data_IF_949740084858
#
_entry.id   IF_949740084858
#
_cell.length_a   1.000
_cell.length_b   1.000
_cell.length_c   1.000
_cell.angle_alpha   90.00
_cell.angle_beta   90.00
_cell.angle_gamma   90.00
#
_symmetry.space_group_name_H-M   'P 1'
#
loop_
_entity.id
_entity.type
_entity.pdbx_description
1 polymer ?
#
# COMPACT_ATOMS: atom_id res chain seq x y z
N UNK A 1 1.46 11.45 1.81
CA UNK A 1 -0.03 11.64 2.17
C UNK A 1 -0.58 10.58 2.10
N UNK A 2 -1.56 10.60 2.93
CA UNK A 2 -2.45 9.61 3.46
C UNK A 2 -3.78 9.30 2.34
N UNK A 3 -3.98 10.11 2.26
CA UNK A 3 -5.39 10.47 1.52
C UNK A 3 -5.94 11.62 1.93
N UNK A 4 -8.10 11.80 1.57
CA UNK A 4 -8.18 12.48 1.63
C UNK A 4 -9.87 12.01 2.40
N UNK A 5 -10.14 13.18 3.15
CA UNK A 5 -11.31 12.70 4.22
C UNK A 5 -12.38 11.92 2.94
N UNK A 6 -12.52 11.82 2.24
CA UNK A 6 -13.39 10.93 1.34
C UNK A 6 -13.02 9.77 0.83
N UNK A 7 -12.26 9.34 1.58
CA UNK A 7 -11.41 7.88 1.40
C UNK A 7 -12.00 6.99 2.15
N UNK A 8 -12.54 5.49 1.73
CA UNK A 8 -12.85 4.53 2.85
C UNK A 8 -12.25 4.31 3.72
N UNK A 9 -10.88 4.17 3.20
CA UNK A 9 -9.84 3.76 4.48
C UNK A 9 -9.37 5.21 5.10
N UNK A 10 -9.72 5.49 6.74
CA UNK A 10 -9.11 6.66 7.33
C UNK A 10 -7.74 5.73 8.01
N UNK A 11 -6.49 6.59 7.54
CA UNK A 11 -5.19 5.74 8.26
C UNK A 11 -5.22 6.70 9.55
N UNK A 12 -5.19 5.74 10.40
CA UNK A 12 -4.17 6.50 12.43
C UNK A 12 -3.08 6.43 12.05
N UNK A 13 -2.51 5.56 11.24
CA UNK A 13 -0.89 5.22 11.58
C UNK A 13 -0.50 4.50 10.49
N UNK A 14 1.18 4.60 10.04
CA UNK A 14 1.44 4.73 9.24
C UNK A 14 2.95 4.75 9.50
N UNK A 15 3.15 3.13 9.42
CA UNK A 15 4.83 2.98 9.72
C UNK A 15 6.00 2.42 9.03
N UNK A 16 7.03 2.62 8.23
CA UNK A 16 7.69 2.18 7.29
C UNK A 16 9.43 1.62 7.86
N UNK A 17 9.66 0.46 8.15
CA UNK A 17 11.03 0.12 8.08
C UNK A 17 11.62 -0.42 7.36
N UNK A 18 13.26 -0.25 6.96
CA UNK A 18 13.68 1.30 7.40
C UNK A 18 12.88 1.83 6.35
N UNK A 19 13.59 3.23 6.55
CA UNK A 19 13.04 4.18 6.26
C UNK A 19 13.97 4.53 4.77
N UNK A 20 14.57 3.57 4.27
CA UNK A 20 15.26 4.00 2.85
C UNK A 20 15.40 2.22 2.14
N UNK A 21 14.80 2.24 0.92
CA UNK A 21 15.61 0.57 0.71
C UNK A 21 16.57 0.44 0.66
N UNK A 22 17.33 -0.57 1.27
CA UNK A 22 18.69 -0.99 1.14
C UNK A 22 18.27 -2.77 0.03
N UNK A 23 19.01 -3.06 -0.45
CA UNK A 23 19.32 -3.89 -1.27
C UNK A 23 19.72 -5.26 -0.15
N UNK A 24 18.61 -6.50 -0.46
CA UNK A 24 19.04 -7.60 -0.07
C UNK A 24 18.11 -7.71 1.61
N UNK A 25 17.61 -6.14 1.89
CA UNK A 25 16.59 -5.79 3.40
C UNK A 25 15.21 -5.86 3.03
N UNK A 26 14.56 -6.48 3.53
CA UNK A 26 12.85 -6.40 4.00
C UNK A 26 12.86 -5.10 4.23
N UNK A 27 11.97 -4.09 3.21
CA UNK A 27 10.65 -3.09 3.70
C UNK A 27 9.66 -4.10 4.46
N UNK A 28 9.70 -3.36 5.50
CA UNK A 28 8.00 -3.62 6.50
C UNK A 28 7.48 -2.46 6.55
N UNK A 29 5.89 -2.72 6.29
CA UNK A 29 4.87 -1.35 6.37
C UNK A 29 3.85 -2.06 7.16
N UNK A 30 3.52 -0.74 8.25
CA UNK A 30 2.37 -1.17 9.19
C UNK A 30 1.39 -0.20 9.01
N UNK A 31 0.51 -0.54 8.52
CA UNK A 31 -0.78 0.49 8.40
C UNK A 31 -1.77 -0.14 9.78
N UNK A 32 -2.45 1.45 9.97
CA UNK A 32 -3.93 1.08 10.83
C UNK A 32 -4.53 2.03 10.80
N UNK A 33 -5.79 2.03 10.33
CA UNK A 33 -7.04 2.58 10.37
C UNK A 33 -7.96 1.90 11.04
N UNK A 34 -9.54 2.90 10.06
CA UNK A 34 -10.61 2.48 10.09
C UNK A 34 -11.43 2.44 8.48
N UNK A 35 -11.92 1.34 8.47
CA UNK A 35 -12.84 1.53 7.30
C UNK A 35 -14.35 1.46 7.31
N UNK A 36 -15.10 3.16 6.38
CA UNK A 36 -16.48 3.10 6.56
C UNK A 36 -17.22 2.05 5.73
N UNK A 37 -16.93 1.27 5.62
CA UNK A 37 -17.94 0.05 4.48
C UNK A 37 -17.01 -1.18 4.16
N UNK A 38 -17.98 -1.73 4.28
CA UNK A 38 -17.13 -3.52 3.58
C UNK A 38 -16.35 -3.38 2.65
N UNK A 39 -15.79 -3.66 2.15
CA UNK A 39 -14.51 -4.15 1.25
C UNK A 39 -14.52 -5.33 0.69
N UNK A 40 -15.32 -5.85 -0.18
CA UNK A 40 -15.47 -7.19 -1.00
C UNK A 40 -14.13 -7.77 -2.02
N UNK A 41 -13.36 -6.76 -2.41
CA UNK A 41 -12.63 -6.82 -3.77
C UNK A 41 -12.01 -5.32 -4.01
N UNK A 42 -11.43 -5.10 -5.06
CA UNK A 42 -11.02 -4.18 -5.95
C UNK A 42 -9.43 -4.05 -6.41
N UNK A 43 -8.58 -2.96 -6.42
CA UNK A 43 -7.72 -3.01 -7.32
C UNK A 43 -6.53 -1.90 -6.60
N UNK A 44 -5.08 -2.02 -6.74
CA UNK A 44 -4.01 -1.19 -6.04
C UNK A 44 -3.70 -0.73 -7.20
N UNK A 45 -3.22 0.37 -7.56
CA UNK A 45 -2.17 0.89 -9.00
C UNK A 45 -1.07 1.11 -7.67
N UNK A 46 0.14 0.62 -8.09
CA UNK A 46 1.57 0.51 -7.43
C UNK A 46 2.47 1.36 -8.79
N UNK A 47 2.84 3.07 -8.35
CA UNK A 47 3.75 3.45 -9.19
C UNK A 47 4.78 4.22 -8.34
N UNK A 48 5.73 3.47 -8.81
CA UNK A 48 7.44 4.09 -8.12
C UNK A 48 7.87 4.74 -8.95
N UNK A 49 9.22 5.84 -8.85
CA UNK A 49 9.79 6.51 -9.79
C UNK A 49 11.21 6.55 -8.88
N UNK A 50 12.20 6.63 -9.46
CA UNK A 50 13.52 6.80 -9.47
C UNK A 50 14.44 7.12 -10.42
N UNK A 51 14.80 8.36 -10.61
CA UNK A 51 15.80 8.57 -11.72
C UNK A 51 15.34 7.80 -13.30
N UNK A 52 15.72 6.85 -13.46
CA UNK A 52 15.34 6.84 -15.15
C UNK A 52 14.52 5.29 -14.86
N UNK A 53 14.24 4.70 -13.63
CA UNK A 53 13.26 3.82 -13.18
C UNK A 53 12.37 4.26 -12.92
N UNK A 54 11.04 3.82 -13.97
CA UNK A 54 9.76 3.83 -13.67
C UNK A 54 9.14 2.57 -13.51
N UNK A 55 8.06 2.62 -12.42
CA UNK A 55 7.77 1.44 -11.66
C UNK A 55 6.00 1.78 -12.24
N UNK A 56 5.00 0.94 -12.55
CA UNK A 56 3.47 1.10 -12.63
C UNK A 56 3.30 -0.36 -13.01
N UNK A 57 2.02 -0.43 -11.86
CA UNK A 57 1.58 -2.07 -11.85
C UNK A 57 0.24 -2.04 -10.98
N UNK A 58 -0.68 -2.84 -11.83
CA UNK A 58 -1.99 -2.89 -11.05
C UNK A 58 -1.92 -4.46 -10.42
N UNK A 59 -2.54 -4.51 -9.41
CA UNK A 59 -2.62 -5.79 -8.01
C UNK A 59 -3.91 -5.85 -7.98
N UNK A 60 -5.04 -6.71 -7.99
CA UNK A 60 -5.79 -7.68 -7.51
C UNK A 60 -5.72 -7.13 -5.75
N UNK A 61 -6.26 -6.30 -5.04
CA UNK A 61 -6.32 -6.17 -3.53
C UNK A 61 -6.57 -7.45 -2.82
N UNK A 62 -7.62 -8.67 -3.23
CA UNK A 62 -7.44 -9.61 -2.50
C UNK A 62 -6.78 -10.57 -2.61
N UNK A 63 -6.20 -10.90 -3.89
CA UNK A 63 -5.12 -11.76 -3.82
C UNK A 63 -3.84 -11.15 -3.50
N UNK A 64 -3.78 -10.06 -3.30
CA UNK A 64 -2.49 -9.33 -2.62
C UNK A 64 -2.85 -8.90 -0.52
N UNK A 65 -4.01 -8.87 -0.59
CA UNK A 65 -4.30 -9.20 0.80
C UNK A 65 -3.44 -10.30 1.88
N UNK A 66 -3.47 -11.37 1.64
CA UNK A 66 -3.11 -12.03 1.99
C UNK A 66 -1.27 -12.16 2.68
N UNK A 67 -0.50 -11.44 1.26
CA UNK A 67 0.70 -11.02 1.89
C UNK A 67 1.05 -9.44 3.31
N UNK A 68 -0.25 -9.18 3.35
CA UNK A 68 -0.41 -8.10 4.34
C UNK A 68 -1.22 -8.95 5.66
N UNK A 69 -0.89 -10.15 5.89
CA UNK A 69 -1.75 -10.99 7.46
C UNK A 69 -3.44 -10.87 7.20
N UNK A 70 -4.08 -10.41 5.94
CA UNK A 70 -5.55 -10.22 6.05
C UNK A 70 -5.93 -11.18 4.70
N UNK A 71 -7.64 -10.86 4.84
CA UNK A 71 -8.23 -12.01 4.06
C UNK A 71 -9.50 -11.11 3.74
N UNK A 72 -10.12 -11.23 2.16
CA UNK A 72 -11.11 -10.34 1.79
C UNK A 72 -12.26 -11.16 2.35
N UNK A 73 -13.37 -10.82 2.61
CA UNK A 73 -13.98 -8.99 2.81
C UNK A 73 -13.25 -8.36 4.05
N UNK A 74 -12.51 -7.50 3.81
CA UNK A 74 -12.53 -6.43 5.12
C UNK A 74 -13.43 -5.81 5.47
N UNK A 75 -13.72 -6.08 6.84
CA UNK A 75 -15.15 -5.76 7.38
C UNK A 75 -14.90 -3.98 7.68
N UNK A 76 -16.21 -3.24 7.38
CA UNK A 76 -16.48 -2.03 8.00
C UNK A 76 -15.72 -1.86 9.30
N UNK A 77 -14.98 -1.03 10.00
CA UNK A 77 -14.30 -0.67 11.49
C UNK A 77 -13.35 -0.91 11.61
N UNK A 78 -12.29 -0.75 12.20
CA UNK A 78 -10.88 -0.83 13.04
C UNK A 78 -10.33 -1.83 11.67
N UNK A 79 -9.38 -1.79 10.73
CA UNK A 79 -8.20 -2.49 10.50
C UNK A 79 -7.00 -2.27 10.32
N UNK A 80 -5.95 -3.61 10.72
CA UNK A 80 -4.69 -3.22 10.08
C UNK A 80 -3.98 -3.94 8.70
N UNK A 81 -2.80 -3.68 8.51
CA UNK A 81 -2.04 -3.76 7.65
C UNK A 81 -0.48 -4.17 7.91
N UNK A 82 -0.02 -5.71 7.83
CA UNK A 82 1.15 -5.61 8.06
C UNK A 82 2.13 -6.58 6.79
N UNK A 83 2.70 -5.66 6.58
CA UNK A 83 3.42 -6.19 4.87
C UNK A 83 4.47 -6.14 5.10
N UNK A 84 5.33 -6.93 4.00
CA UNK A 84 6.71 -7.07 4.23
C UNK A 84 7.36 -7.12 2.49
N UNK A 85 8.37 -6.64 1.98
CA UNK A 85 8.54 -6.90 0.73
C UNK A 85 10.45 -6.77 0.61
N UNK A 86 11.19 -7.58 -0.13
CA UNK A 86 12.19 -7.78 -0.03
C UNK A 86 12.98 -6.84 -1.15
N UNK A 87 14.15 -5.93 -1.26
CA UNK A 87 14.42 -5.42 -2.01
C UNK A 87 15.49 -5.95 -2.91
N UNK A 88 15.08 -6.37 -3.77
CA UNK A 88 16.07 -7.27 -5.03
C UNK A 88 16.97 -6.53 -5.59
N UNK A 89 18.03 -7.45 -5.84
CA UNK A 89 19.11 -6.80 -6.95
C UNK A 89 19.09 -5.98 -8.19
N UNK A 90 17.73 -6.30 -8.87
CA UNK A 90 17.05 -5.97 -9.88
C UNK A 90 16.32 -4.28 -9.64
N UNK A 91 16.21 -3.67 -8.08
CA UNK A 91 15.59 -2.76 -7.41
C UNK A 91 17.13 -1.70 -7.35
N UNK A 92 16.83 -1.06 -7.99
CA UNK A 92 18.40 -0.07 -7.78
C UNK A 92 18.10 0.89 -6.12
N UNK A 93 19.20 0.84 -5.47
CA UNK A 93 18.94 1.57 -4.67
C UNK A 93 19.18 2.82 -4.69
N UNK A 94 18.68 3.47 -3.57
CA UNK A 94 18.35 5.40 -3.02
C UNK A 94 16.75 5.66 -3.02
N UNK A 95 16.15 6.67 -3.22
CA UNK A 95 15.22 7.34 -2.76
C UNK A 95 14.01 7.17 -3.47
N UNK A 96 13.11 6.61 -3.45
CA UNK A 96 11.84 6.61 -4.70
C UNK A 96 10.81 7.72 -3.81
N UNK A 97 10.31 8.04 -4.72
CA UNK A 97 8.99 8.12 -4.87
C UNK A 97 7.33 6.71 -5.04
N UNK A 98 7.15 6.97 -3.68
CA UNK A 98 6.15 5.35 -4.14
C UNK A 98 4.84 6.27 -3.99
N UNK A 99 3.83 6.03 -5.14
CA UNK A 99 2.38 6.05 -4.67
C UNK A 99 1.24 4.91 -5.39
N UNK A 100 0.25 4.75 -4.47
CA UNK A 100 -0.13 3.27 -4.06
C UNK A 100 -1.70 4.27 -4.24
N UNK A 101 -2.34 3.71 -5.26
CA UNK A 101 -4.02 3.84 -5.22
C UNK A 101 -4.81 2.56 -4.82
N UNK A 102 -5.32 2.28 -3.78
CA UNK A 102 -6.23 1.26 -3.71
C UNK A 102 -8.00 1.64 -4.05
N UNK A 103 -8.64 0.94 -4.67
CA UNK A 103 -9.90 1.21 -5.40
C UNK A 103 -10.36 0.31 -5.60
N UNK A 104 -12.13 -0.05 -4.52
CA UNK A 104 -13.01 -1.19 -4.51
C UNK A 104 -13.87 -1.20 -6.08
N UNK A 105 -14.25 -2.56 -5.99
CA UNK A 105 -14.93 -2.99 -7.12
C UNK A 105 -16.09 -2.03 -7.97
N UNK A 106 -16.63 -0.88 -6.91
CA UNK A 106 -17.31 0.09 -7.16
C UNK A 106 -16.55 0.81 -7.67
N UNK A 107 -15.70 1.18 -7.37
CA UNK A 107 -14.79 2.40 -8.02
C UNK A 107 -14.46 3.57 -6.99
N UNK A 108 -15.26 2.89 -6.17
CA UNK A 108 -14.57 4.24 -4.59
C UNK A 108 -13.19 4.02 -4.60
N UNK A 109 -12.80 5.33 -3.83
CA UNK A 109 -11.52 5.14 -3.14
C UNK A 109 -11.32 4.56 -2.23
N UNK A 110 -10.42 3.40 -1.83
CA UNK A 110 -9.97 3.06 -0.35
C UNK A 110 -9.04 4.00 0.37
N UNK A 111 -7.73 3.99 -0.48
CA UNK A 111 -6.63 4.79 0.05
C UNK A 111 -5.88 5.39 -1.06
N UNK A 112 -5.54 6.55 -1.14
CA UNK A 112 -4.64 7.02 -1.91
C UNK A 112 -3.30 7.32 -0.70
N UNK A 113 -2.28 6.42 -1.14
CA UNK A 113 -1.05 6.60 -0.59
C UNK A 113 0.19 7.25 -1.07
N UNK A 114 1.27 8.38 -0.55
CA UNK A 114 2.49 8.85 -1.55
C UNK A 114 3.55 8.86 -0.42
N UNK A 115 4.30 8.05 -0.55
CA UNK A 115 5.68 7.50 0.20
C UNK A 115 6.54 8.25 -0.38
N UNK A 116 7.77 8.28 0.55
CA UNK A 116 9.05 8.76 0.22
C UNK A 116 10.05 8.18 0.91
N UNK A 117 10.54 7.07 0.73
CA UNK A 117 11.79 6.10 1.45
C UNK A 117 12.83 6.06 0.50
#
# INVERSE_FOLDING_TARGET
NCGAASDLLKISSLTISPDSPVRGQNITIHAKGTLAEDVTGGNINVKAKYLFFNFNRDYDLCETAPNAGKQCPFKKGDISFDGSFQVTDSIPGGNYNIDMHATSNSKKTISKLNLKI
#
